data_IF_872155461568
#
_entry.id   IF_872155461568
#
_cell.length_a   1.000
_cell.length_b   1.000
_cell.length_c   1.000
_cell.angle_alpha   90.00
_cell.angle_beta   90.00
_cell.angle_gamma   90.00
#
_symmetry.space_group_name_H-M   'P 1'
#
loop_
_entity.id
_entity.type
_entity.pdbx_description
1 polymer ?
#
# COMPACT_ATOMS: atom_id res chain seq x y z
N UNK A 1 -46.12 -40.50 -8.17
CA UNK A 1 -46.55 -39.04 -8.42
C UNK A 1 -45.21 -38.73 -7.55
N UNK A 2 -44.08 -38.11 -8.37
CA UNK A 2 -43.92 -38.19 -10.04
C UNK A 2 -42.22 -38.17 -9.97
N UNK A 3 -41.51 -38.64 -10.94
CA UNK A 3 -40.20 -39.03 -11.22
C UNK A 3 -39.52 -37.63 -11.56
N UNK A 4 -38.34 -37.28 -11.12
CA UNK A 4 -37.67 -36.33 -11.31
C UNK A 4 -36.78 -36.76 -12.48
N UNK A 5 -37.24 -36.53 -13.46
CA UNK A 5 -35.75 -36.24 -14.60
C UNK A 5 -34.72 -35.57 -14.41
N UNK A 6 -33.34 -36.01 -14.65
CA UNK A 6 -32.01 -35.01 -14.76
C UNK A 6 -31.26 -35.20 -15.88
N UNK A 7 -31.88 -34.30 -16.72
CA UNK A 7 -30.89 -33.96 -18.32
C UNK A 7 -29.82 -33.23 -17.81
N UNK A 8 -28.64 -34.24 -18.27
CA UNK A 8 -27.50 -33.72 -18.17
C UNK A 8 -27.14 -33.51 -20.00
N UNK A 9 -26.94 -31.93 -20.27
CA UNK A 9 -26.70 -31.17 -22.06
C UNK A 9 -25.29 -31.38 -21.72
N UNK A 10 -24.41 -32.86 -22.38
CA UNK A 10 -22.73 -32.25 -22.47
C UNK A 10 -22.87 -31.34 -24.30
N UNK A 11 -22.19 -30.33 -24.22
CA UNK A 11 -21.47 -29.64 -24.98
C UNK A 11 -20.38 -30.24 -25.45
N UNK A 12 -20.18 -31.13 -26.36
CA UNK A 12 -19.03 -31.05 -27.52
C UNK A 12 -18.33 -29.90 -27.99
N UNK A 13 -16.91 -29.65 -27.64
CA UNK A 13 -16.40 -28.02 -28.29
C UNK A 13 -15.56 -28.92 -29.40
N UNK A 14 -15.69 -28.45 -30.26
CA UNK A 14 -15.26 -29.29 -31.52
C UNK A 14 -14.08 -27.85 -31.57
N UNK A 15 -12.87 -28.32 -31.46
CA UNK A 15 -11.43 -27.99 -32.21
C UNK A 15 -11.26 -27.51 -33.71
N UNK A 16 -11.55 -26.31 -33.99
CA UNK A 16 -11.49 -26.07 -35.25
C UNK A 16 -9.73 -25.44 -34.94
N UNK A 17 -8.82 -26.16 -35.94
CA UNK A 17 -7.22 -26.35 -36.06
C UNK A 17 -7.35 -24.42 -37.26
N UNK A 18 -6.92 -23.51 -36.74
CA UNK A 18 -6.55 -22.70 -37.96
C UNK A 18 -5.21 -22.09 -37.51
N UNK A 19 -4.00 -22.40 -39.00
CA UNK A 19 -2.62 -21.99 -38.53
C UNK A 19 -2.55 -20.46 -38.57
N UNK A 20 -1.38 -19.73 -37.84
CA UNK A 20 -1.01 -18.97 -37.81
C UNK A 20 -0.30 -18.24 -39.08
N UNK A 21 -0.66 -17.29 -39.40
CA UNK A 21 0.25 -16.66 -40.75
C UNK A 21 1.83 -16.14 -40.14
N UNK A 22 2.18 -16.17 -41.15
CA UNK A 22 4.15 -16.10 -41.32
C UNK A 22 4.15 -14.59 -41.14
N UNK A 23 5.22 -14.60 -39.94
CA UNK A 23 5.30 -13.12 -39.78
C UNK A 23 7.20 -12.52 -40.31
N UNK A 24 7.00 -12.07 -41.03
CA UNK A 24 8.49 -11.83 -41.17
C UNK A 24 9.35 -11.01 -39.71
N UNK A 25 10.90 -11.19 -39.50
CA UNK A 25 11.66 -10.42 -38.39
C UNK A 25 11.54 -9.21 -38.89
N UNK A 26 12.01 -8.61 -37.19
CA UNK A 26 12.20 -7.32 -37.16
C UNK A 26 13.79 -6.56 -37.38
N UNK A 27 13.64 -5.53 -37.86
CA UNK A 27 14.75 -4.72 -38.41
C UNK A 27 15.15 -4.08 -37.26
N UNK A 28 16.74 -4.18 -37.09
CA UNK A 28 17.49 -3.62 -35.89
C UNK A 28 17.73 -2.32 -35.90
N UNK A 29 17.74 -1.69 -34.53
CA UNK A 29 17.65 -0.24 -34.05
C UNK A 29 18.80 0.54 -34.79
N UNK A 30 18.92 1.73 -35.44
CA UNK A 30 19.74 2.49 -35.01
C UNK A 30 20.04 3.13 -34.14
N UNK A 31 21.86 3.70 -33.62
CA UNK A 31 22.62 3.93 -32.27
C UNK A 31 22.37 5.56 -32.40
N UNK A 32 21.57 6.23 -30.83
CA UNK A 32 21.56 7.28 -30.20
C UNK A 32 22.75 7.73 -29.69
N UNK A 33 23.06 9.05 -30.27
CA UNK A 33 24.30 9.90 -29.87
C UNK A 33 23.98 10.17 -28.53
N UNK A 34 25.17 10.03 -27.53
CA UNK A 34 25.07 11.10 -26.44
C UNK A 34 25.24 12.09 -26.50
N UNK A 35 25.08 12.96 -25.70
CA UNK A 35 25.75 14.36 -25.17
C UNK A 35 25.50 14.34 -23.68
N UNK A 36 26.66 14.92 -23.21
CA UNK A 36 26.51 15.59 -21.61
C UNK A 36 26.29 16.92 -21.51
N UNK A 37 26.20 17.10 -19.90
CA UNK A 37 25.60 18.11 -19.36
C UNK A 37 26.51 19.13 -19.00
N UNK A 38 26.20 20.38 -19.10
CA UNK A 38 27.28 21.63 -18.97
C UNK A 38 26.34 22.23 -17.47
N UNK A 39 27.36 22.87 -16.71
CA UNK A 39 27.25 22.84 -15.29
C UNK A 39 27.22 24.42 -15.23
N UNK A 40 26.72 24.94 -14.39
CA UNK A 40 27.45 26.96 -14.21
C UNK A 40 26.77 27.68 -14.59
N UNK A 41 26.00 28.64 -13.34
CA UNK A 41 25.77 30.07 -12.92
C UNK A 41 25.53 30.41 -11.39
N UNK A 42 27.02 30.88 -11.41
CA UNK A 42 27.59 32.42 -11.11
C UNK A 42 26.72 33.42 -9.59
N UNK A 43 27.47 33.19 -8.61
CA UNK A 43 26.99 34.14 -6.89
C UNK A 43 27.92 35.36 -7.74
N UNK A 44 27.41 36.30 -7.32
CA UNK A 44 28.36 37.70 -7.02
C UNK A 44 27.11 38.59 -5.69
N UNK A 45 28.09 39.54 -5.21
CA UNK A 45 27.38 39.99 -3.62
C UNK A 45 27.36 41.48 -4.10
N UNK A 46 27.40 41.82 -2.48
CA UNK A 46 28.03 43.32 -1.75
C UNK A 46 26.55 44.02 -1.28
N UNK A 47 27.13 45.03 -0.18
CA UNK A 47 27.36 44.96 0.66
C UNK A 47 26.95 45.57 2.25
N UNK A 48 27.32 45.26 3.35
CA UNK A 48 26.67 45.51 4.66
C UNK A 48 27.12 47.22 5.23
N UNK A 49 26.53 47.97 6.29
CA UNK A 49 26.54 48.78 7.33
C UNK A 49 27.29 49.67 7.06
N UNK A 50 26.90 51.27 8.04
CA UNK A 50 27.56 51.26 9.33
C UNK A 50 25.96 52.06 10.40
N UNK A 51 26.24 51.14 12.27
CA UNK A 51 25.70 52.05 13.02
C UNK A 51 25.95 53.20 12.99
N UNK A 52 25.13 54.06 14.02
CA UNK A 52 25.68 54.93 14.82
C UNK A 52 24.89 55.14 16.14
N UNK A 53 25.65 54.94 16.90
CA UNK A 53 25.51 55.15 18.93
C UNK A 53 25.08 56.02 19.25
N UNK A 54 24.51 56.59 19.94
CA UNK A 54 24.11 57.67 21.12
C UNK A 54 23.66 57.70 22.50
N UNK A 55 24.75 57.19 23.14
CA UNK A 55 24.50 57.46 24.77
C UNK A 55 24.65 58.88 24.94
N UNK A 56 23.97 59.39 26.09
CA UNK A 56 23.46 59.63 27.16
C UNK A 56 22.56 60.71 27.82
N UNK A 57 22.20 61.03 28.56
CA UNK A 57 21.74 61.91 29.99
C UNK A 57 21.18 61.88 30.55
N UNK A 58 21.26 61.81 31.93
CA UNK A 58 20.68 61.82 33.43
C UNK A 58 19.79 62.97 34.03
N UNK A 59 18.52 63.20 34.45
CA UNK A 59 18.06 63.37 35.70
C UNK A 59 17.04 62.70 36.16
N UNK A 60 17.14 62.89 38.07
CA UNK A 60 16.44 62.23 38.65
C UNK A 60 15.17 62.84 39.47
N UNK A 61 14.10 61.94 39.39
CA UNK A 61 13.35 62.13 40.93
C UNK A 61 12.05 63.41 40.15
N UNK A 62 10.92 62.42 40.53
CA UNK A 62 10.06 62.16 41.17
C UNK A 62 9.25 61.03 41.12
N UNK A 63 8.62 60.47 42.46
CA UNK A 63 7.68 59.58 42.40
C UNK A 63 6.20 59.46 42.33
N UNK A 64 5.04 59.40 41.84
CA UNK A 64 4.29 58.45 42.51
C UNK A 64 3.67 57.37 41.97
N UNK A 65 3.00 56.59 43.13
CA UNK A 65 2.05 55.83 43.16
C UNK A 65 2.17 54.43 42.34
N UNK A 66 2.61 53.02 42.65
CA UNK A 66 2.21 51.90 42.57
C UNK A 66 0.38 51.66 41.76
N UNK A 67 0.15 51.71 40.52
CA UNK A 67 -0.37 50.94 40.14
C UNK A 67 0.07 49.88 39.41
N UNK A 68 -0.64 48.93 40.26
CA UNK A 68 -0.23 47.57 40.31
C UNK A 68 -0.56 46.91 39.26
N UNK A 69 0.39 46.95 38.46
CA UNK A 69 -0.42 45.87 37.10
C UNK A 69 -0.46 44.90 37.25
N UNK A 70 -1.51 43.96 37.10
CA UNK A 70 -1.79 42.97 37.56
C UNK A 70 -0.72 42.07 37.10
N UNK A 71 -0.29 40.77 37.19
CA UNK A 71 0.58 40.08 36.20
C UNK A 71 0.26 39.28 35.12
N UNK A 72 0.68 39.49 34.00
CA UNK A 72 -0.24 38.93 32.82
C UNK A 72 -0.64 37.43 33.11
N UNK A 73 -2.01 37.20 32.67
CA UNK A 73 -2.43 36.30 33.01
C UNK A 73 -2.14 34.75 32.13
N UNK A 74 -1.74 33.94 33.24
CA UNK A 74 -0.70 33.02 32.35
C UNK A 74 -1.25 32.55 31.17
N UNK A 75 -0.75 32.37 29.83
CA UNK A 75 -1.02 32.03 28.91
C UNK A 75 -1.41 30.61 28.95
N UNK A 76 -2.90 30.07 28.54
CA UNK A 76 -2.77 29.07 28.81
C UNK A 76 -2.30 27.82 27.74
N UNK A 77 -1.66 27.31 28.49
CA UNK A 77 -1.01 26.20 27.53
C UNK A 77 -2.27 25.33 27.85
N UNK A 78 -2.28 25.00 26.19
CA UNK A 78 -3.38 24.30 25.57
C UNK A 78 -2.69 23.21 26.28
N UNK A 79 -3.56 22.50 26.89
CA UNK A 79 -3.64 20.77 27.14
C UNK A 79 -4.28 20.71 25.74
N UNK A 80 -3.38 20.10 24.98
CA UNK A 80 -3.50 19.37 23.68
C UNK A 80 -3.68 17.59 24.57
N UNK A 81 -4.51 17.35 25.16
CA UNK A 81 -4.47 16.23 25.67
C UNK A 81 -4.18 15.37 25.21
N UNK A 82 -2.98 14.63 25.27
CA UNK A 82 -1.87 13.46 24.37
C UNK A 82 -2.65 12.34 24.62
N UNK A 83 -4.08 12.01 23.68
CA UNK A 83 -4.24 10.93 23.45
C UNK A 83 -3.73 10.15 23.81
N UNK A 84 -3.82 8.86 24.51
CA UNK A 84 -3.05 7.65 25.13
C UNK A 84 -2.51 7.18 24.05
N UNK A 85 -1.40 6.63 23.81
CA UNK A 85 -0.75 5.93 22.65
C UNK A 85 -1.53 4.40 22.57
N UNK A 86 -2.12 4.01 21.97
CA UNK A 86 -2.55 2.13 21.88
C UNK A 86 -1.64 1.50 22.14
N UNK A 87 -0.68 1.56 21.74
CA UNK A 87 0.46 0.81 22.23
C UNK A 87 1.80 1.80 22.82
N UNK A 88 2.15 1.77 24.02
CA UNK A 88 3.10 2.59 24.84
C UNK A 88 4.33 2.28 24.90
N UNK A 89 4.48 0.72 24.71
CA UNK A 89 5.58 -0.33 23.96
C UNK A 89 5.58 -1.22 22.90
N UNK A 90 5.68 -0.64 21.91
CA UNK A 90 5.34 -1.55 20.37
C UNK A 90 5.90 -2.69 20.56
N UNK A 91 5.16 -3.79 20.18
CA UNK A 91 5.92 -4.85 20.06
C UNK A 91 7.40 -5.10 19.30
N UNK A 92 8.34 -5.99 19.46
CA UNK A 92 9.39 -6.41 18.26
C UNK A 92 8.97 -7.59 17.58
N UNK A 93 10.02 -7.59 16.69
CA UNK A 93 9.66 -8.98 15.58
C UNK A 93 10.00 -10.12 16.38
N UNK A 94 10.53 -10.38 17.60
CA UNK A 94 10.44 -11.29 18.65
C UNK A 94 9.37 -11.91 19.47
N UNK A 95 8.20 -10.75 19.56
CA UNK A 95 6.89 -10.79 20.22
C UNK A 95 6.23 -11.30 19.03
N UNK A 96 6.32 -11.66 17.42
CA UNK A 96 5.23 -11.99 16.71
C UNK A 96 4.76 -13.39 16.61
N UNK A 97 3.52 -13.58 16.60
CA UNK A 97 3.01 -14.83 16.73
C UNK A 97 1.89 -14.50 15.69
N UNK A 98 1.60 -15.79 14.77
CA UNK A 98 0.41 -15.82 13.66
C UNK A 98 -1.01 -15.30 14.65
N UNK A 99 -2.17 -14.99 13.93
CA UNK A 99 -3.22 -14.91 14.88
C UNK A 99 -4.18 -16.12 14.52
N UNK A 100 -4.97 -16.55 15.91
CA UNK A 100 -4.85 -18.05 16.26
C UNK A 100 -6.09 -18.12 15.12
N UNK A 101 -6.22 -19.45 14.29
CA UNK A 101 -7.25 -19.84 13.60
C UNK A 101 -6.86 -20.19 12.16
N UNK A 102 -7.62 -20.23 10.97
CA UNK A 102 -7.22 -20.18 9.54
C UNK A 102 -6.16 -19.14 9.03
N UNK A 103 -5.51 -19.15 8.19
CA UNK A 103 -4.09 -18.79 7.59
C UNK A 103 -5.61 -17.65 6.86
N UNK A 104 -5.64 -16.10 7.52
CA UNK A 104 -6.49 -15.11 7.08
C UNK A 104 -5.67 -14.19 6.43
N UNK A 105 -6.50 -13.41 5.15
CA UNK A 105 -5.30 -12.96 4.34
C UNK A 105 -6.54 -11.53 3.96
N UNK A 106 -5.96 -10.23 4.46
CA UNK A 106 -7.01 -8.89 3.94
C UNK A 106 -6.13 -8.45 2.77
N UNK A 107 -7.42 -7.77 2.11
CA UNK A 107 -6.90 -7.39 0.91
C UNK A 107 -7.32 -6.04 0.88
N UNK A 108 -6.95 -4.87 0.92
CA UNK A 108 -7.62 -3.66 0.98
C UNK A 108 -7.59 -3.05 -0.46
N UNK A 109 -8.65 -3.05 -1.01
CA UNK A 109 -9.03 -2.00 -2.03
C UNK A 109 -9.43 -0.82 -1.87
N UNK A 110 -8.26 0.08 -1.96
CA UNK A 110 -7.82 1.48 -2.07
C UNK A 110 -8.70 2.41 -2.51
N UNK A 111 -9.06 3.63 -1.73
CA UNK A 111 -9.70 4.43 -2.06
C UNK A 111 -11.43 3.84 -2.12
N UNK A 112 -11.78 2.64 -2.08
CA UNK A 112 -13.16 2.00 -2.49
C UNK A 112 -13.90 2.43 -0.80
N UNK A 113 -14.71 2.89 -0.92
CA UNK A 113 -15.90 3.41 0.19
C UNK A 113 -15.22 4.83 1.06
N UNK A 114 -14.25 5.53 0.57
CA UNK A 114 -13.29 6.76 1.05
C UNK A 114 -14.14 7.67 1.46
N UNK A 115 -15.15 8.02 1.04
CA UNK A 115 -16.60 9.43 1.79
C UNK A 115 -16.91 8.75 3.01
N UNK A 116 -16.64 7.31 3.10
CA UNK A 116 -17.15 6.80 4.55
C UNK A 116 -16.45 7.01 5.83
N UNK A 117 -14.96 7.63 5.38
CA UNK A 117 -13.42 7.19 6.38
C UNK A 117 -13.93 8.95 7.41
N UNK A 118 -13.48 7.99 8.85
CA UNK A 118 -13.42 9.07 10.14
C UNK A 118 -12.75 10.25 9.86
N UNK A 119 -12.98 11.07 11.09
CA UNK A 119 -12.64 12.72 11.22
C UNK A 119 -10.84 12.25 11.33
N UNK A 120 -10.26 11.54 11.70
CA UNK A 120 -8.71 11.38 11.51
C UNK A 120 -8.49 10.61 10.33
N UNK A 121 -9.12 10.00 9.21
CA UNK A 121 -8.95 9.67 7.72
C UNK A 121 -9.53 11.11 7.01
N UNK A 122 -9.70 12.11 6.84
CA UNK A 122 -10.36 12.98 6.09
C UNK A 122 -10.27 13.07 4.67
N UNK A 123 -8.25 13.44 4.67
CA UNK A 123 -7.96 13.43 3.68
C UNK A 123 -7.85 11.90 2.53
N UNK A 124 -8.82 11.07 2.86
CA UNK A 124 -9.33 9.80 2.18
C UNK A 124 -10.38 9.90 1.26
N UNK A 125 -11.04 11.00 1.49
CA UNK A 125 -12.46 11.04 1.05
C UNK A 125 -12.37 11.68 -0.33
N UNK A 126 -11.46 12.32 -0.19
CA UNK A 126 -11.59 13.12 -1.80
C UNK A 126 -10.40 12.63 -2.58
N UNK A 127 -9.73 11.65 -2.29
CA UNK A 127 -8.42 11.18 -3.20
C UNK A 127 -7.94 10.61 -4.42
N UNK A 128 -7.03 9.88 -4.93
CA UNK A 128 -7.64 8.65 -6.31
C UNK A 128 -7.57 9.44 -7.17
N UNK A 129 -6.61 8.75 -8.14
CA UNK A 129 -6.80 9.09 -9.38
C UNK A 129 -8.13 8.10 -10.50
N UNK A 130 -8.31 8.73 -11.37
CA UNK A 130 -9.39 7.87 -12.47
C UNK A 130 -8.65 8.17 -13.83
N UNK A 131 -9.16 7.40 -14.81
CA UNK A 131 -9.12 7.16 -15.85
C UNK A 131 -11.02 7.32 -16.97
N UNK A 132 -11.14 8.27 -17.84
CA UNK A 132 -12.17 9.20 -17.66
C UNK A 132 -13.04 8.51 -16.67
N UNK A 133 -13.98 8.00 -16.92
CA UNK A 133 -15.09 8.02 -15.66
C UNK A 133 -14.86 6.69 -15.05
N UNK A 134 -13.85 5.70 -14.91
CA UNK A 134 -13.61 5.32 -14.44
C UNK A 134 -12.76 5.40 -13.34
N UNK A 135 -12.92 5.52 -11.91
CA UNK A 135 -12.41 5.70 -10.44
C UNK A 135 -11.11 4.86 -10.18
N UNK A 136 -10.42 5.15 -9.49
CA UNK A 136 -9.24 4.47 -8.94
C UNK A 136 -10.14 3.08 -8.16
N UNK A 137 -10.58 3.30 -7.12
CA UNK A 137 -11.30 2.31 -6.72
C UNK A 137 -11.82 0.91 -7.25
N UNK A 138 -12.61 1.63 -8.26
CA UNK A 138 -13.27 0.16 -8.91
C UNK A 138 -12.10 -0.58 -9.64
N UNK A 139 -11.16 0.00 -9.74
CA UNK A 139 -10.04 -0.87 -11.22
C UNK A 139 -9.17 -1.91 -9.69
N UNK A 140 -8.63 -1.27 -8.31
CA UNK A 140 -8.64 -1.77 -7.08
C UNK A 140 -9.78 -2.69 -7.02
N UNK A 141 -10.81 -2.51 -6.47
CA UNK A 141 -11.86 -3.45 -5.99
C UNK A 141 -11.92 -5.10 -6.85
N UNK A 142 -11.95 -4.81 -8.50
CA UNK A 142 -12.01 -5.42 -9.35
C UNK A 142 -10.62 -6.32 -9.07
N UNK A 143 -9.34 -6.13 -8.76
CA UNK A 143 -8.20 -6.61 -8.72
C UNK A 143 -8.49 -7.83 -7.61
N UNK A 144 -8.77 -7.07 -6.29
CA UNK A 144 -8.66 -7.51 -5.05
C UNK A 144 -9.90 -8.85 -4.60
N UNK A 145 -11.25 -8.56 -5.73
CA UNK A 145 -12.20 -8.89 -5.51
C UNK A 145 -11.74 -10.57 -6.63
N UNK A 146 -10.89 -10.56 -7.27
CA UNK A 146 -10.25 -11.92 -8.46
C UNK A 146 -9.02 -12.52 -7.76
N UNK A 147 -8.42 -11.81 -6.78
CA UNK A 147 -7.35 -12.13 -6.22
C UNK A 147 -7.95 -13.37 -4.43
N UNK A 148 -8.85 -12.67 -4.29
CA UNK A 148 -9.77 -13.06 -3.04
C UNK A 148 -10.68 -14.02 -3.68
N UNK A 149 -10.87 -14.09 -4.90
CA UNK A 149 -12.07 -15.41 -4.92
C UNK A 149 -10.87 -16.58 -4.85
N UNK A 150 -9.50 -16.45 -5.92
CA UNK A 150 -8.39 -17.25 -5.88
C UNK A 150 -7.77 -18.10 -4.64
N UNK A 151 -7.86 -16.64 -3.58
CA UNK A 151 -7.23 -17.42 -2.01
C UNK A 151 -8.51 -18.00 -1.53
N UNK A 152 -9.65 -17.85 -1.79
CA UNK A 152 -10.76 -18.43 -1.22
C UNK A 152 -10.59 -19.76 -1.47
N UNK A 153 -11.12 -20.53 -2.92
CA UNK A 153 -10.50 -21.82 -3.62
C UNK A 153 -9.78 -22.26 -2.87
N UNK A 154 -8.01 -22.23 -2.92
CA UNK A 154 -7.44 -22.45 -1.73
C UNK A 154 -7.61 -22.88 -0.09
N UNK A 155 -8.25 -22.27 0.13
CA UNK A 155 -8.69 -22.15 1.41
C UNK A 155 -8.53 -21.20 2.59
N UNK A 156 -8.13 -19.90 2.08
CA UNK A 156 -7.70 -18.67 2.64
C UNK A 156 -9.26 -18.66 3.24
N UNK A 157 -8.90 -17.75 4.33
CA UNK A 157 -9.82 -16.83 5.20
C UNK A 157 -9.49 -15.59 4.10
N UNK A 158 -10.60 -15.07 3.43
CA UNK A 158 -10.09 -13.47 2.66
C UNK A 158 -11.15 -12.62 3.01
N UNK A 159 -10.40 -10.97 3.80
CA UNK A 159 -11.35 -10.14 4.31
C UNK A 159 -11.10 -9.33 2.95
N UNK A 160 -12.14 -8.64 2.53
CA UNK A 160 -11.82 -7.76 0.96
C UNK A 160 -12.23 -6.56 2.03
N UNK A 161 -11.78 -5.88 2.53
CA UNK A 161 -11.64 -4.14 2.96
C UNK A 161 -11.73 -2.87 2.48
N UNK A 162 -12.45 -1.95 2.77
CA UNK A 162 -12.61 -0.99 1.97
C UNK A 162 -11.38 0.33 2.55
N UNK A 163 -11.32 1.47 1.84
CA UNK A 163 -9.82 2.40 2.37
C UNK A 163 -10.04 2.58 3.36
N UNK A 164 -11.05 2.31 4.46
CA UNK A 164 -10.48 2.22 5.87
C UNK A 164 -10.19 0.94 6.73
N UNK A 165 -9.40 0.65 6.98
CA UNK A 165 -9.57 -0.70 7.62
C UNK A 165 -10.05 -0.62 9.10
N UNK A 166 -10.19 -1.37 9.68
CA UNK A 166 -11.03 -1.44 11.36
C UNK A 166 -9.79 -1.35 12.15
N UNK A 167 -10.60 -0.82 12.98
CA UNK A 167 -9.30 -0.75 14.27
C UNK A 167 -8.40 -1.86 14.97
N UNK A 168 -7.27 -1.74 14.95
CA UNK A 168 -6.35 -2.60 15.79
C UNK A 168 -6.46 -4.35 14.94
N UNK A 169 -6.87 -3.85 13.52
CA UNK A 169 -7.64 -5.22 12.39
C UNK A 169 -5.89 -6.38 12.75
N UNK A 170 -6.38 -7.38 12.81
CA UNK A 170 -5.55 -8.81 12.74
C UNK A 170 -5.38 -9.99 12.41
N UNK A 171 -4.65 -10.07 11.14
CA UNK A 171 -4.71 -10.81 9.85
C UNK A 171 -3.31 -11.16 9.91
N UNK A 172 -2.82 -12.69 9.10
CA UNK A 172 -1.68 -12.94 8.93
C UNK A 172 -0.69 -11.79 7.88
N UNK A 173 -1.80 -11.42 6.90
CA UNK A 173 -0.83 -10.81 5.66
C UNK A 173 -2.22 -9.59 5.75
N UNK A 174 -1.47 -8.62 5.34
CA UNK A 174 -2.38 -6.99 4.83
C UNK A 174 -1.76 -6.88 3.38
N UNK A 175 -2.73 -6.47 2.60
CA UNK A 175 -1.43 -6.31 0.77
C UNK A 175 -2.59 -4.88 1.01
N UNK A 176 -2.64 -3.59 1.12
CA UNK A 176 -2.99 -2.56 0.07
C UNK A 176 -3.11 -2.26 -1.12
N UNK A 177 -4.21 -2.27 -2.16
CA UNK A 177 -3.97 -2.17 -3.31
C UNK A 177 -4.01 -0.99 -3.97
N UNK A 178 -3.50 -0.22 -4.22
CA UNK A 178 -3.64 0.71 -4.99
C UNK A 178 -3.73 1.23 -7.09
N UNK A 179 -4.19 1.82 -7.06
CA UNK A 179 -3.48 1.71 -8.79
C UNK A 179 -2.86 3.64 -8.69
N UNK A 180 -1.88 3.84 -8.96
CA UNK A 180 -1.31 4.94 -9.71
C UNK A 180 -1.63 6.10 -10.39
N UNK A 181 -2.00 7.55 -10.40
CA UNK A 181 -1.66 8.52 -10.62
C UNK A 181 -0.85 9.81 -11.45
N UNK A 182 -0.51 9.64 -13.00
CA UNK A 182 0.71 10.48 -13.58
C UNK A 182 0.12 11.84 -14.31
N UNK A 183 0.87 12.72 -14.42
CA UNK A 183 0.55 13.77 -15.41
C UNK A 183 1.39 13.29 -16.92
N UNK A 184 2.21 12.85 -16.36
CA UNK A 184 3.86 12.36 -17.07
C UNK A 184 2.92 11.51 -18.20
N UNK A 185 2.46 11.26 -19.55
CA UNK A 185 2.13 10.11 -20.41
C UNK A 185 3.13 9.53 -20.48
N UNK A 186 4.34 9.48 -20.33
CA UNK A 186 4.87 8.38 -20.33
C UNK A 186 5.01 7.60 -19.36
N UNK A 187 4.64 7.78 -18.12
CA UNK A 187 4.67 6.98 -16.74
C UNK A 187 4.08 5.40 -16.97
N UNK A 188 4.87 4.69 -16.59
CA UNK A 188 4.37 2.94 -16.55
C UNK A 188 5.37 2.58 -15.37
N UNK A 189 4.44 1.56 -14.77
CA UNK A 189 5.34 0.65 -14.06
C UNK A 189 4.22 0.27 -12.30
N UNK A 190 4.61 -0.64 -11.82
CA UNK A 190 4.68 -0.80 -10.04
C UNK A 190 5.36 -0.54 -9.35
N UNK A 191 4.78 -0.61 -7.93
CA UNK A 191 5.43 -0.52 -6.87
C UNK A 191 5.05 -1.32 -5.90
N UNK A 192 5.78 -1.50 -4.91
CA UNK A 192 5.98 -2.71 -3.78
C UNK A 192 6.36 -2.03 -2.63
N UNK A 193 6.07 -2.02 -1.45
CA UNK A 193 6.66 -1.28 0.03
C UNK A 193 6.26 -1.73 0.90
N UNK A 194 6.83 -2.21 2.14
CA UNK A 194 6.91 -2.47 3.23
C UNK A 194 6.78 -1.20 3.97
N UNK A 195 6.27 -0.69 5.04
CA UNK A 195 6.18 -0.31 6.43
C UNK A 195 7.29 0.62 6.56
N UNK A 196 7.82 1.87 6.75
CA UNK A 196 8.99 2.56 7.15
C UNK A 196 9.35 1.85 8.72
N UNK A 197 8.79 1.56 9.36
CA UNK A 197 8.69 0.49 10.58
C UNK A 197 8.08 -0.76 10.84
N UNK A 198 8.71 -2.07 11.11
CA UNK A 198 8.10 -3.01 10.67
C UNK A 198 8.43 -4.36 12.20
N UNK A 199 6.94 -3.56 12.71
CA UNK A 199 6.73 -4.76 14.03
C UNK A 199 7.35 -6.11 13.91
N UNK A 200 6.96 -6.90 12.58
CA UNK A 200 6.60 -8.18 12.52
C UNK A 200 8.05 -8.63 11.91
N UNK A 201 8.75 -7.54 11.68
CA UNK A 201 10.10 -8.25 10.94
C UNK A 201 10.12 -9.00 9.76
N UNK A 202 8.94 -9.20 9.08
CA UNK A 202 8.70 -9.87 8.17
C UNK A 202 8.06 -9.30 6.48
N UNK A 203 7.30 -8.47 7.18
CA UNK A 203 7.57 -7.30 5.68
C UNK A 203 8.24 -7.29 4.54
N UNK A 204 9.37 -6.98 4.53
CA UNK A 204 10.10 -7.08 3.67
C UNK A 204 10.37 -8.31 2.41
N UNK A 205 10.28 -9.65 2.97
CA UNK A 205 9.93 -10.84 2.94
C UNK A 205 8.78 -10.88 1.49
N UNK A 206 7.54 -10.49 2.00
CA UNK A 206 6.93 -10.61 1.43
C UNK A 206 6.99 -9.60 0.66
N UNK A 207 7.58 -8.59 0.50
CA UNK A 207 7.21 -6.88 -0.26
C UNK A 207 8.24 -7.49 -1.61
N UNK A 208 9.09 -8.71 -1.01
CA UNK A 208 10.20 -9.21 -2.01
C UNK A 208 9.43 -10.05 -3.02
N UNK A 209 8.69 -10.95 -2.73
CA UNK A 209 7.83 -12.06 -3.30
C UNK A 209 6.85 -11.12 -4.29
N UNK A 210 5.73 -10.25 -3.68
CA UNK A 210 5.33 -9.58 -3.92
C UNK A 210 5.74 -8.51 -5.21
N UNK A 211 6.85 -8.17 -5.10
CA UNK A 211 7.79 -7.05 -6.39
C UNK A 211 7.38 -8.44 -7.52
N UNK A 212 8.45 -9.75 -7.16
CA UNK A 212 8.81 -10.32 -8.01
C UNK A 212 7.61 -11.01 -8.91
N UNK A 213 6.55 -11.68 -7.75
CA UNK A 213 5.34 -12.64 -8.72
C UNK A 213 4.56 -11.67 -9.54
N UNK A 214 4.09 -10.50 -8.64
CA UNK A 214 3.66 -9.22 -9.94
C UNK A 214 4.32 -8.90 -11.07
N UNK A 215 5.53 -8.86 -10.81
CA UNK A 215 6.11 -8.23 -12.78
C UNK A 215 5.99 -9.18 -13.32
N UNK A 216 6.51 -10.76 -12.89
CA UNK A 216 6.21 -11.57 -13.71
C UNK A 216 4.76 -12.10 -14.30
N UNK A 217 3.87 -12.15 -13.44
CA UNK A 217 2.26 -12.15 -13.91
C UNK A 217 1.79 -11.35 -14.82
N UNK A 218 2.13 -9.69 -14.79
CA UNK A 218 1.65 -8.94 -15.47
C UNK A 218 2.77 -8.23 -16.72
N UNK A 219 4.03 -8.46 -16.79
CA UNK A 219 4.89 -8.16 -17.50
C UNK A 219 5.36 -6.18 -17.36
N UNK A 220 4.11 -5.99 -15.98
CA UNK A 220 4.35 -3.85 -16.05
C UNK A 220 6.25 -4.05 -15.40
N UNK A 221 6.90 -3.08 -15.80
CA UNK A 221 8.35 -2.95 -15.06
C UNK A 221 8.13 -2.74 -13.49
N UNK A 222 9.05 -3.00 -12.65
CA UNK A 222 8.65 -2.47 -11.36
C UNK A 222 9.56 -1.38 -11.79
N UNK A 223 9.11 -0.06 -11.07
CA UNK A 223 10.12 1.17 -10.65
C UNK A 223 10.72 1.10 -9.31
N UNK A 224 11.80 1.34 -10.04
CA UNK A 224 13.36 0.87 -8.71
C UNK A 224 12.55 2.30 -7.32
N UNK A 225 12.25 3.10 -7.55
CA UNK A 225 11.56 4.15 -6.21
C UNK A 225 10.48 3.33 -5.92
N UNK A 226 10.97 3.48 -4.02
CA UNK A 226 9.01 3.86 -3.60
C UNK A 226 8.98 5.01 -2.73
N UNK A 227 8.03 5.34 -2.66
CA UNK A 227 7.43 6.42 -2.34
C UNK A 227 7.59 6.88 -0.57
N UNK A 228 7.77 8.14 0.14
CA UNK A 228 7.48 7.70 1.18
C UNK A 228 6.30 7.81 2.06
N UNK A 229 5.24 8.21 0.85
CA UNK A 229 4.06 7.95 1.14
C UNK A 229 3.05 6.80 1.20
N UNK A 230 3.81 5.62 0.57
CA UNK A 230 3.39 4.14 0.31
C UNK A 230 4.38 3.26 1.80
N UNK A 231 5.46 3.95 2.29
CA UNK A 231 6.19 3.33 3.70
C UNK A 231 5.22 4.20 4.78
N UNK A 232 4.94 5.40 4.58
CA UNK A 232 3.78 5.86 5.67
C UNK A 232 2.69 6.05 5.76
N UNK A 233 2.03 4.43 5.05
CA UNK A 233 1.11 4.52 4.66
C UNK A 233 -0.11 4.13 5.76
N UNK A 234 -1.29 5.32 6.17
CA UNK A 234 -1.81 5.18 7.15
C UNK A 234 -2.61 4.11 7.98
N UNK A 235 -2.37 2.99 7.81
CA UNK A 235 -3.06 1.66 7.74
C UNK A 235 -1.44 1.29 8.86
N UNK A 236 -0.59 1.68 8.59
CA UNK A 236 0.70 0.99 9.33
C UNK A 236 0.92 1.21 10.19
N UNK A 237 0.46 3.14 10.48
CA UNK A 237 0.90 4.07 11.56
C UNK A 237 -0.37 3.76 12.44
N UNK A 238 -0.12 2.60 13.37
CA UNK A 238 -1.03 2.24 14.41
C UNK A 238 -0.96 3.13 15.89
N UNK A 239 0.16 3.89 15.81
CA UNK A 239 0.43 4.30 16.74
C UNK A 239 0.06 5.99 16.97
N UNK A 240 -0.73 6.38 15.73
CA UNK A 240 -1.19 7.61 15.36
C UNK A 240 -2.64 7.66 14.65
N UNK A 241 -3.43 6.54 13.79
CA UNK A 241 -4.59 6.18 13.63
C UNK A 241 -5.10 5.46 14.64
N UNK A 242 -6.46 5.58 14.65
CA UNK A 242 -6.97 4.19 15.53
C UNK A 242 -7.89 3.50 14.68
N UNK A 243 -7.95 3.80 13.12
CA UNK A 243 -8.53 2.84 11.95
C UNK A 243 -7.24 2.58 11.34
N UNK A 244 -6.41 1.57 12.06
CA UNK A 244 -5.50 1.00 11.48
C UNK A 244 -4.66 -0.05 12.17
N UNK A 245 -3.95 -1.28 11.55
CA UNK A 245 -3.65 -2.35 11.67
C UNK A 245 -3.21 -2.68 13.16
N UNK A 246 -3.45 -3.66 13.99
CA UNK A 246 -2.29 -4.02 15.06
C UNK A 246 -0.92 -4.41 14.29
N UNK A 247 0.05 -4.00 15.52
CA UNK A 247 1.07 -3.90 14.78
C UNK A 247 1.76 -5.04 14.54
N UNK A 248 1.41 -6.60 14.89
CA UNK A 248 1.81 -7.88 14.72
C UNK A 248 0.99 -8.23 13.28
N UNK A 249 0.42 -7.57 12.54
CA UNK A 249 -0.32 -7.69 11.04
C UNK A 249 0.74 -7.83 10.27
N UNK A 250 1.11 -8.43 9.35
CA UNK A 250 1.98 -8.36 8.55
C UNK A 250 1.73 -7.67 7.34
N UNK A 251 2.52 -6.39 6.77
CA UNK A 251 2.01 -5.32 5.63
C UNK A 251 2.73 -4.74 4.68
N UNK A 252 2.01 -4.88 3.77
CA UNK A 252 2.74 -4.17 2.46
C UNK A 252 1.61 -3.36 1.50
N UNK A 253 1.86 -2.50 0.60
CA UNK A 253 0.97 -2.00 -0.15
C UNK A 253 1.82 -1.92 -2.09
N UNK A 254 1.11 -2.28 -2.66
CA UNK A 254 1.06 -2.50 -4.11
C UNK A 254 0.43 -1.62 -4.66
N UNK A 255 1.23 -0.17 -5.33
CA UNK A 255 0.59 0.25 -6.71
C UNK A 255 1.07 -0.43 -7.70
N UNK A 256 -0.30 -0.92 -8.29
CA UNK A 256 -0.49 -2.27 -9.57
C UNK A 256 0.20 -2.02 -10.76
N UNK A 257 0.50 -0.34 -11.21
CA UNK A 257 0.21 0.41 -12.52
C UNK A 257 -0.20 1.88 -12.13
N UNK A 258 0.07 2.54 -13.19
CA UNK A 258 -0.79 3.69 -13.30
C UNK A 258 -1.64 3.92 -14.34
N UNK A 259 -2.94 3.88 -13.58
CA UNK A 259 -4.42 3.91 -14.25
C UNK A 259 -4.49 4.88 -15.51
N UNK A 260 -3.59 6.35 -15.50
CA UNK A 260 -3.22 7.15 -16.26
C UNK A 260 -2.53 6.76 -18.17
N UNK A 261 -1.76 5.65 -17.52
CA UNK A 261 -1.04 5.01 -18.51
C UNK A 261 -1.87 4.09 -19.38
N UNK A 262 -1.96 4.30 -20.41
CA UNK A 262 -2.95 3.04 -21.99
C UNK A 262 -1.76 1.66 -22.01
N UNK A 263 -0.77 1.59 -20.99
CA UNK A 263 0.43 0.41 -21.46
C UNK A 263 -0.24 -0.63 -20.07
N UNK A 264 -0.22 0.07 -18.91
CA UNK A 264 -0.52 -0.34 -17.78
C UNK A 264 -2.19 -1.10 -17.55
N UNK A 265 -2.71 -0.19 -17.76
CA UNK A 265 -4.44 -0.47 -18.24
C UNK A 265 -5.21 -1.56 -19.07
N UNK A 266 -3.88 -2.13 -20.04
CA UNK A 266 -4.03 -3.30 -20.87
C UNK A 266 -3.95 -4.31 -19.70
N UNK A 267 -3.36 -4.96 -18.51
CA UNK A 267 -3.32 -5.29 -17.27
C UNK A 267 -4.40 -5.04 -16.60
N UNK A 268 -3.79 -4.05 -15.78
CA UNK A 268 -4.76 -3.88 -14.39
C UNK A 268 -6.49 -3.46 -14.86
N UNK A 269 -6.84 -2.82 -16.16
CA UNK A 269 -8.59 -2.60 -16.19
C UNK A 269 -8.55 -3.96 -16.99
N UNK A 270 -8.18 -4.10 -18.34
CA UNK A 270 -8.62 -4.79 -18.99
C UNK A 270 -8.42 -6.57 -19.32
N UNK A 271 -7.23 -6.84 -18.23
CA UNK A 271 -6.82 -8.28 -17.57
C UNK A 271 -6.60 -8.04 -16.30
N UNK A 272 -7.01 -7.73 -15.75
CA UNK A 272 -7.59 -7.44 -13.74
C UNK A 272 -6.70 -9.10 -13.02
N UNK A 273 -7.19 -10.40 -13.79
CA UNK A 273 -6.48 -11.68 -14.02
C UNK A 273 -5.44 -11.70 -13.30
N UNK A 274 -4.42 -11.17 -14.15
CA UNK A 274 -3.08 -10.96 -14.60
C UNK A 274 -2.71 -10.96 -13.08
N UNK A 275 -3.01 -9.45 -12.83
CA UNK A 275 -2.96 -8.65 -11.96
C UNK A 275 -3.33 -9.33 -10.21
N UNK A 276 -4.28 -9.97 -10.58
CA UNK A 276 -4.43 -10.80 -8.99
C UNK A 276 -3.71 -11.76 -9.18
N UNK A 277 -3.41 -12.68 -9.90
CA UNK A 277 -2.53 -13.89 -9.96
C UNK A 277 -1.66 -13.74 -9.19
N UNK A 278 -0.46 -12.33 -9.55
CA UNK A 278 0.83 -12.04 -9.11
C UNK A 278 0.51 -11.51 -7.40
N UNK A 279 -0.82 -11.25 -7.51
CA UNK A 279 -1.16 -11.26 -5.72
C UNK A 279 -0.89 -12.23 -5.20
N UNK A 280 -1.55 -13.20 -5.61
CA UNK A 280 -1.89 -14.68 -5.55
C UNK A 280 -0.40 -15.48 -5.08
N UNK A 281 0.39 -15.22 -5.80
CA UNK A 281 1.41 -16.24 -5.75
C UNK A 281 2.44 -15.70 -4.99
N UNK A 282 2.56 -14.19 -4.73
CA UNK A 282 3.30 -13.79 -3.60
C UNK A 282 3.04 -14.45 -2.26
N UNK A 283 1.32 -14.44 -1.87
CA UNK A 283 0.69 -14.61 -0.59
C UNK A 283 0.96 -16.53 -0.46
N UNK A 284 1.33 -17.27 -1.55
CA UNK A 284 1.44 -18.42 -1.65
C UNK A 284 2.66 -19.13 -1.01
N UNK A 285 3.69 -18.39 -1.85
CA UNK A 285 5.24 -18.51 -1.64
C UNK A 285 5.46 -18.06 -0.48
N UNK A 286 4.96 -16.96 0.53
CA UNK A 286 5.31 -16.77 1.65
C UNK A 286 4.86 -17.50 3.03
N UNK A 287 6.15 -18.28 3.49
CA UNK A 287 6.02 -19.18 4.65
C UNK A 287 5.31 -19.18 6.21
N UNK A 288 4.84 -17.71 5.75
CA UNK A 288 3.73 -17.52 7.21
C UNK A 288 2.52 -17.30 6.55
N UNK A 289 2.05 -17.78 5.62
CA UNK A 289 0.91 -17.90 4.92
C UNK A 289 0.67 -18.80 4.00
N UNK A 290 1.09 -20.81 4.29
CA UNK A 290 1.14 -22.06 3.38
C UNK A 290 0.20 -21.84 3.31
N UNK A 291 -0.28 -22.47 1.91
CA UNK A 291 -1.85 -22.96 1.60
C UNK A 291 -2.17 -23.97 2.52
N UNK A 292 -3.47 -23.83 3.07
CA UNK A 292 -4.58 -24.49 3.99
C UNK A 292 -4.26 -25.89 3.59
N UNK A 293 -4.92 -25.97 2.24
CA UNK A 293 -4.82 -27.54 1.64
C UNK A 293 -3.34 -27.99 2.20
N UNK A 294 -2.16 -27.42 1.66
CA UNK A 294 -0.71 -27.95 1.91
C UNK A 294 -0.14 -28.20 3.61
N UNK A 295 -1.03 -27.65 4.16
CA UNK A 295 -0.71 -27.72 6.15
C UNK A 295 -1.66 -29.21 6.55
N UNK A 296 -2.45 -29.52 5.66
CA UNK A 296 -3.47 -30.40 6.38
C UNK A 296 -2.72 -31.93 5.86
N UNK A 297 -2.24 -31.99 4.32
CA UNK A 297 -1.42 -32.91 4.35
C UNK A 297 -0.29 -33.44 5.00
N UNK A 298 0.67 -32.63 5.06
CA UNK A 298 2.11 -32.28 5.56
C UNK A 298 1.68 -32.78 7.79
N UNK A 299 0.77 -32.38 8.59
CA UNK A 299 -0.15 -32.58 9.72
C UNK A 299 -0.33 -34.23 9.34
N UNK A 300 -1.06 -34.68 8.48
CA UNK A 300 -1.18 -35.74 8.42
C UNK A 300 -0.11 -36.86 8.42
N UNK A 301 1.01 -36.87 7.61
CA UNK A 301 2.02 -37.11 7.09
C UNK A 301 3.10 -37.26 8.37
N UNK A 302 2.56 -36.20 9.25
CA UNK A 302 3.70 -36.01 10.42
C UNK A 302 3.01 -37.39 12.17
N UNK A 303 1.56 -37.39 11.52
CA UNK A 303 1.32 -38.58 12.47
C UNK A 303 1.19 -39.64 12.20
N UNK A 304 1.24 -39.86 10.64
CA UNK A 304 1.24 -40.99 10.36
C UNK A 304 3.30 -42.22 10.65
N UNK A 305 3.97 -40.62 10.78
CA UNK A 305 4.73 -41.44 10.80
C UNK A 305 5.71 -41.34 12.52
N UNK A 306 4.72 -40.76 13.21
CA UNK A 306 5.46 -40.67 15.24
C UNK A 306 4.55 -41.79 15.29
N UNK A 307 3.65 -42.64 14.63
CA UNK A 307 3.14 -43.57 15.22
C UNK A 307 3.75 -45.24 15.45
N UNK A 308 5.28 -45.58 15.31
CA UNK A 308 5.66 -46.71 14.43
C UNK A 308 7.05 -46.78 15.67
#
# INVERSE_FOLDING_TARGET
VGVVVTVFAAFRVQARTEAPPDVAPPLPPAPTLVAEPLSTTALVPVPEEPAEAVLSEVAQSESPTRDVVAPPAPRRRSYRSRRPRRYPDPPTPADWAPPEGPVRIALQAGHWRADEAPRELSGLKRNGTRWKETPEWEVNLEIVQRAGAILEEMGYVVDILPAVVPPAYRAHLFIAVHADGSNDPNASGYRVAAPRGDATGRASQVASLLAQSYGEATGIPRLPTVTRRMRNYYAFNFQRYEHALHPMTIAVILETGFLTSSKDRRVIMNDPERAARGIVEAVTAFSVTPPPAAVVLAGEASSVTSGS
#
